data_IF_831572938134
#
_entry.id   IF_831572938134
#
_cell.length_a   1.000
_cell.length_b   1.000
_cell.length_c   1.000
_cell.angle_alpha   90.00
_cell.angle_beta   90.00
_cell.angle_gamma   90.00
#
_symmetry.space_group_name_H-M   'P 1'
#
loop_
_entity.id
_entity.type
_entity.pdbx_description
1 polymer ?
#
# COMPACT_ATOMS: atom_id res chain seq x y z
N UNK A 1 0.77 17.72 -8.83
CA UNK A 1 1.78 17.66 -10.29
C UNK A 1 0.91 17.60 -11.85
N UNK A 2 1.53 18.64 -12.45
CA UNK A 2 0.93 18.08 -13.98
C UNK A 2 0.99 17.31 -14.86
N UNK A 3 2.22 16.70 -14.64
CA UNK A 3 2.47 15.63 -15.62
C UNK A 3 2.97 14.64 -14.88
N UNK A 4 2.85 13.39 -14.94
CA UNK A 4 3.12 12.06 -14.49
C UNK A 4 2.88 10.66 -15.17
N UNK A 5 3.62 10.01 -14.80
CA UNK A 5 2.91 8.84 -15.02
C UNK A 5 2.49 7.71 -13.53
N UNK A 6 1.66 7.62 -13.31
CA UNK A 6 1.02 6.39 -12.81
C UNK A 6 1.83 4.73 -13.15
N UNK A 7 2.25 4.11 -12.04
CA UNK A 7 2.52 2.75 -12.72
C UNK A 7 2.17 1.99 -11.36
N UNK A 8 1.92 0.41 -11.64
CA UNK A 8 1.65 -0.59 -11.17
C UNK A 8 2.18 -2.09 -11.13
N UNK A 9 2.41 -3.21 -10.88
CA UNK A 9 3.29 -4.12 -11.11
C UNK A 9 2.40 -5.46 -10.35
N UNK A 10 2.23 -6.27 -10.96
CA UNK A 10 1.43 -7.94 -10.21
C UNK A 10 2.52 -8.68 -10.64
N UNK A 11 3.07 -9.18 -9.05
CA UNK A 11 4.22 -9.84 -9.23
C UNK A 11 4.06 -11.41 -8.39
N UNK A 12 4.99 -12.27 -8.81
CA UNK A 12 4.46 -13.83 -8.32
C UNK A 12 4.29 -13.98 -6.48
N UNK A 13 4.74 -13.14 -5.86
CA UNK A 13 4.63 -12.74 -4.54
C UNK A 13 5.47 -11.63 -4.13
N UNK A 14 6.40 -11.60 -2.42
CA UNK A 14 6.99 -10.26 -1.48
C UNK A 14 8.35 -10.16 -2.35
N UNK A 15 9.14 -11.31 -2.37
CA UNK A 15 10.42 -11.03 -3.33
C UNK A 15 10.61 -11.02 -4.41
N UNK A 16 11.84 -10.16 -4.79
CA UNK A 16 12.25 -9.78 -6.35
C UNK A 16 12.52 -10.97 -6.93
N UNK A 17 12.41 -12.39 -6.64
CA UNK A 17 12.88 -13.61 -7.07
C UNK A 17 11.28 -14.02 -7.30
N UNK A 18 10.19 -13.47 -7.02
CA UNK A 18 9.36 -14.36 -7.54
C UNK A 18 8.94 -13.16 -8.93
N UNK A 19 9.24 -13.12 -9.25
CA UNK A 19 9.26 -11.87 -10.83
C UNK A 19 8.25 -11.32 -10.50
N UNK A 20 8.08 -10.44 -12.03
CA UNK A 20 6.76 -9.22 -12.59
C UNK A 20 6.45 -10.45 -13.82
N UNK A 21 4.98 -10.35 -13.38
CA UNK A 21 3.92 -11.36 -14.53
C UNK A 21 3.40 -9.67 -15.06
N UNK A 22 2.70 -8.84 -14.66
CA UNK A 22 1.97 -7.86 -15.40
C UNK A 22 3.03 -6.49 -15.40
N UNK A 23 2.76 -5.53 -15.97
CA UNK A 23 3.04 -3.84 -15.79
C UNK A 23 1.83 -3.21 -16.78
N UNK A 24 1.25 -1.89 -15.75
CA UNK A 24 0.25 -1.00 -16.30
C UNK A 24 0.99 0.60 -15.67
N UNK A 25 0.86 1.13 -17.04
CA UNK A 25 1.80 2.75 -16.87
C UNK A 25 0.10 3.58 -17.63
N UNK A 26 0.09 4.24 -16.78
CA UNK A 26 -0.92 5.57 -17.31
C UNK A 26 -0.14 6.95 -17.18
N UNK A 27 -0.40 7.68 -18.75
CA UNK A 27 0.41 8.94 -18.54
C UNK A 27 -0.68 10.28 -18.26
N UNK A 28 -0.67 10.88 -17.31
CA UNK A 28 -1.63 11.93 -17.02
C UNK A 28 -0.76 13.12 -16.80
N UNK A 29 -1.30 13.81 -18.07
CA UNK A 29 -1.40 15.71 -17.83
C UNK A 29 -2.66 16.53 -17.86
N UNK A 30 -2.26 17.31 -17.05
CA UNK A 30 -3.00 18.16 -16.49
C UNK A 30 -4.49 17.16 -15.61
N UNK A 31 -4.34 16.58 -15.38
CA UNK A 31 -5.69 16.09 -15.16
C UNK A 31 -6.39 14.56 -15.97
N UNK A 32 -5.72 14.60 -16.95
CA UNK A 32 -6.32 13.79 -17.69
C UNK A 32 -5.19 12.73 -18.29
N UNK A 33 -5.81 11.58 -18.65
CA UNK A 33 -4.84 10.36 -18.76
C UNK A 33 -5.15 10.64 -20.53
N UNK A 34 -3.92 10.67 -20.80
CA UNK A 34 -3.65 10.72 -22.50
C UNK A 34 -3.03 9.95 -23.05
N UNK A 35 -2.42 8.60 -22.63
CA UNK A 35 -1.56 7.58 -23.23
C UNK A 35 -1.58 6.11 -22.16
N UNK A 36 -1.57 5.48 -22.30
CA UNK A 36 -1.19 3.88 -21.12
C UNK A 36 -0.56 3.26 -21.86
N UNK A 37 0.14 2.44 -21.28
CA UNK A 37 0.71 0.78 -21.53
C UNK A 37 0.14 -0.06 -20.64
N UNK A 38 0.00 -1.53 -21.19
CA UNK A 38 -0.34 -2.67 -20.09
C UNK A 38 0.72 -3.37 -20.85
N UNK A 39 1.62 -4.44 -20.45
CA UNK A 39 2.46 -5.02 -20.39
C UNK A 39 2.32 -6.37 -19.94
N UNK A 40 2.26 -7.34 -20.56
CA UNK A 40 1.43 -8.92 -19.53
C UNK A 40 1.29 -9.60 -21.20
N UNK A 41 1.87 -11.05 -20.60
CA UNK A 41 1.69 -12.58 -21.69
C UNK A 41 0.97 -13.05 -20.74
N UNK A 42 -0.82 -13.14 -21.18
CA UNK A 42 -1.89 -14.14 -20.67
C UNK A 42 -1.34 -15.69 -21.11
N UNK A 43 -1.38 -16.67 -19.68
CA UNK A 43 -1.38 -17.69 -20.05
C UNK A 43 -2.93 -18.27 -20.12
N UNK A 44 -3.53 -17.88 -19.30
CA UNK A 44 -4.60 -18.00 -18.70
C UNK A 44 -5.53 -17.00 -18.24
N UNK A 45 -6.37 -17.09 -18.92
CA UNK A 45 -7.37 -15.75 -19.24
C UNK A 45 -8.60 -16.26 -17.84
N UNK A 46 -8.36 -16.95 -17.60
CA UNK A 46 -9.86 -17.65 -16.39
C UNK A 46 -9.36 -17.02 -14.82
N UNK A 47 -7.86 -16.86 -14.45
CA UNK A 47 -6.86 -17.06 -13.30
C UNK A 47 -6.55 -15.46 -13.32
N UNK A 48 -6.55 -14.49 -14.27
CA UNK A 48 -6.18 -12.75 -14.10
C UNK A 48 -6.88 -12.13 -12.86
N UNK A 49 -7.91 -12.80 -12.65
CA UNK A 49 -8.85 -12.17 -11.70
C UNK A 49 -8.12 -12.41 -10.09
N UNK A 50 -7.17 -13.75 -9.79
CA UNK A 50 -6.86 -14.43 -8.80
C UNK A 50 -6.04 -13.54 -8.20
N UNK A 51 -5.56 -11.88 -8.71
CA UNK A 51 -4.42 -11.21 -8.02
C UNK A 51 -2.75 -12.08 -8.49
N UNK A 52 -1.52 -11.31 -7.90
CA UNK A 52 -0.29 -11.71 -8.29
C UNK A 52 0.41 -12.34 -9.12
N UNK A 53 -0.52 -12.06 -10.37
CA UNK A 53 -0.08 -12.02 -11.73
C UNK A 53 -0.42 -13.48 -11.78
N UNK A 54 -1.30 -14.06 -11.25
CA UNK A 54 -2.12 -15.10 -11.60
C UNK A 54 -2.80 -15.21 -13.41
N UNK A 55 -1.94 -16.20 -13.95
CA UNK A 55 -3.01 -16.16 -15.58
C UNK A 55 -2.21 -15.64 -16.67
N UNK A 56 -0.75 -14.99 -15.88
CA UNK A 56 0.04 -14.43 -16.80
C UNK A 56 1.41 -15.05 -16.34
N UNK A 57 2.03 -15.39 -17.86
CA UNK A 57 3.61 -15.45 -18.21
C UNK A 57 4.52 -14.62 -16.88
N UNK A 58 5.84 -14.78 -16.24
CA UNK A 58 6.50 -14.03 -16.15
C UNK A 58 7.97 -13.33 -16.94
N UNK A 59 7.03 -11.98 -16.81
CA UNK A 59 8.29 -11.15 -18.16
C UNK A 59 9.19 -10.79 -17.31
N UNK A 60 9.59 -11.05 -16.55
CA UNK A 60 10.39 -9.92 -15.41
C UNK A 60 12.16 -10.39 -16.22
N UNK A 61 12.66 -10.86 -17.23
CA UNK A 61 13.71 -11.15 -17.84
C UNK A 61 13.53 -11.06 -19.23
N UNK A 62 12.24 -10.55 -19.43
CA UNK A 62 11.93 -10.74 -21.13
C UNK A 62 12.61 -9.50 -21.57
N UNK A 63 13.35 -9.19 -22.87
CA UNK A 63 13.70 -8.34 -23.40
C UNK A 63 12.70 -7.22 -24.33
N UNK A 64 11.48 -7.86 -24.78
CA UNK A 64 11.07 -7.11 -25.44
C UNK A 64 10.10 -6.55 -24.66
N UNK A 65 9.18 -6.95 -23.35
CA UNK A 65 9.04 -6.04 -22.46
C UNK A 65 9.79 -5.15 -21.94
N UNK A 66 10.78 -5.85 -21.47
CA UNK A 66 12.18 -4.42 -20.68
C UNK A 66 11.71 -2.86 -21.56
N UNK A 67 12.54 -3.82 -23.38
CA UNK A 67 12.60 -2.41 -24.33
C UNK A 67 11.26 -1.72 -24.37
N UNK A 68 9.73 -2.20 -24.72
CA UNK A 68 9.05 -1.53 -24.65
C UNK A 68 8.45 -0.39 -23.84
N UNK A 69 8.51 -0.99 -22.33
CA UNK A 69 8.48 -0.05 -21.12
C UNK A 69 9.75 0.91 -21.27
N UNK A 70 10.64 0.54 -21.20
CA UNK A 70 12.04 1.84 -21.71
C UNK A 70 11.14 2.64 -22.73
N UNK A 71 11.28 2.22 -23.68
CA UNK A 71 10.71 3.17 -25.08
C UNK A 71 9.77 4.34 -24.31
N UNK A 72 8.65 3.31 -23.82
CA UNK A 72 7.68 4.10 -23.00
C UNK A 72 7.65 5.41 -22.12
N UNK A 73 8.60 4.78 -21.20
CA UNK A 73 9.34 5.91 -19.99
C UNK A 73 9.84 6.70 -20.71
N UNK A 74 10.69 6.54 -21.76
CA UNK A 74 11.35 7.51 -22.63
C UNK A 74 10.71 8.77 -23.20
N UNK A 75 9.72 8.17 -23.84
CA UNK A 75 8.80 9.50 -24.72
C UNK A 75 8.30 10.11 -23.90
N UNK A 76 7.99 9.36 -22.29
CA UNK A 76 7.42 10.54 -21.55
C UNK A 76 8.20 10.69 -20.02
N UNK A 77 8.75 11.57 -20.09
CA UNK A 77 10.30 11.68 -19.19
C UNK A 77 9.35 12.70 -18.11
N UNK A 78 8.08 11.89 -17.53
CA UNK A 78 7.58 12.15 -16.37
C UNK A 78 8.52 11.79 -15.46
N UNK A 79 7.81 12.06 -13.75
CA UNK A 79 7.82 11.24 -12.79
C UNK A 79 7.17 10.55 -12.59
N UNK A 80 7.55 9.22 -12.37
CA UNK A 80 6.96 7.84 -11.95
C UNK A 80 6.32 8.18 -10.47
N UNK A 81 4.89 7.61 -10.53
CA UNK A 81 4.44 7.07 -9.13
C UNK A 81 3.63 6.15 -8.58
N UNK A 82 3.85 5.56 -8.10
CA UNK A 82 3.07 4.19 -7.72
C UNK A 82 2.59 4.29 -6.34
N UNK A 83 2.04 3.50 -5.71
CA UNK A 83 1.39 3.17 -4.33
C UNK A 83 2.02 2.49 -3.95
N UNK A 84 2.95 2.85 -2.54
CA UNK A 84 3.42 1.87 -1.71
C UNK A 84 4.82 1.90 -2.83
N UNK A 85 5.27 2.76 -3.73
CA UNK A 85 5.96 2.66 -4.37
C UNK A 85 7.52 2.43 -4.23
N UNK A 86 7.98 2.38 -2.82
CA UNK A 86 9.17 1.70 -2.80
C UNK A 86 9.13 -0.81 -3.01
N UNK A 87 7.63 -1.04 -3.38
CA UNK A 87 7.45 -2.16 -3.56
C UNK A 87 7.79 -2.14 -5.57
N UNK A 88 7.22 -1.95 -5.99
CA UNK A 88 7.34 -1.70 -7.44
C UNK A 88 8.73 -1.30 -7.90
N UNK A 89 9.38 -0.39 -7.16
CA UNK A 89 10.56 0.09 -7.72
C UNK A 89 11.71 -0.96 -7.23
N UNK A 90 11.46 -1.66 -6.39
CA UNK A 90 12.68 -2.72 -6.27
C UNK A 90 12.62 -3.99 -6.72
N UNK A 91 11.62 -3.70 -7.52
CA UNK A 91 11.69 -4.75 -8.86
C UNK A 91 11.99 -4.64 -9.92
N UNK A 92 11.87 -3.51 -10.08
CA UNK A 92 11.78 -3.29 -11.97
C UNK A 92 13.50 -2.51 -11.69
N UNK A 93 14.37 -2.09 -10.53
CA UNK A 93 15.61 -1.69 -10.53
C UNK A 93 16.43 -3.15 -10.43
N UNK A 94 15.51 -4.34 -9.83
CA UNK A 94 16.65 -5.78 -9.59
C UNK A 94 16.45 -6.25 -11.00
N UNK A 95 15.36 -5.79 -11.94
CA UNK A 95 15.21 -6.60 -13.58
C UNK A 95 15.58 -5.44 -14.15
N UNK A 96 16.55 -4.48 -13.91
CA UNK A 96 16.91 -3.36 -14.87
C UNK A 96 16.05 -2.98 -15.86
N UNK A 97 14.39 -2.54 -15.63
CA UNK A 97 13.97 -2.30 -16.24
C UNK A 97 13.90 -0.78 -16.16
N UNK A 98 14.33 0.13 -14.71
CA UNK A 98 14.49 1.78 -14.59
C UNK A 98 16.10 1.44 -13.60
N UNK A 99 16.94 2.68 -13.81
CA UNK A 99 17.96 2.57 -13.24
C UNK A 99 17.54 3.13 -11.97
N UNK A 100 18.53 3.25 -10.98
CA UNK A 100 18.19 3.31 -9.70
C UNK A 100 18.37 4.92 -9.17
N UNK A 101 18.75 5.83 -10.28
CA UNK A 101 18.75 6.94 -10.39
C UNK A 101 16.99 8.04 -10.75
N UNK A 102 16.41 6.44 -11.27
CA UNK A 102 14.71 7.23 -11.97
C UNK A 102 14.57 7.95 -10.43
N UNK A 103 13.63 8.70 -10.93
CA UNK A 103 12.41 9.80 -10.29
C UNK A 103 11.16 8.87 -10.09
N UNK A 104 10.92 8.45 -8.83
CA UNK A 104 10.19 7.49 -8.23
C UNK A 104 9.54 8.00 -6.92
N UNK A 105 8.16 8.32 -6.91
CA UNK A 105 7.45 8.74 -5.96
C UNK A 105 6.16 8.10 -5.33
N UNK A 106 6.21 8.32 -4.04
CA UNK A 106 5.21 7.05 -3.49
C UNK A 106 4.17 7.92 -2.94
N UNK A 107 2.94 7.63 -3.42
CA UNK A 107 1.38 8.09 -3.53
C UNK A 107 1.09 8.16 -2.07
N UNK A 108 1.43 7.05 -1.09
CA UNK A 108 0.63 7.23 -0.08
C UNK A 108 1.78 7.85 1.26
N UNK A 109 2.68 8.28 0.45
CA UNK A 109 3.14 9.78 1.62
C UNK A 109 2.44 10.76 0.70
N UNK A 110 2.18 10.99 -0.35
CA UNK A 110 1.96 12.60 -1.05
C UNK A 110 0.14 12.49 -0.43
N UNK A 111 -0.69 11.26 -0.14
CA UNK A 111 -1.69 11.37 0.58
C UNK A 111 -2.05 11.41 1.50
N UNK A 112 -0.73 10.86 2.62
CA UNK A 112 -0.58 10.88 4.26
C UNK A 112 -0.59 12.73 4.43
N UNK A 113 0.21 13.47 3.67
CA UNK A 113 0.50 15.04 3.29
C UNK A 113 -1.27 15.50 3.33
N UNK A 114 -1.80 15.29 2.64
CA UNK A 114 -2.85 16.01 1.99
C UNK A 114 -4.42 15.59 3.19
N UNK A 115 -4.48 14.39 3.79
CA UNK A 115 -5.30 13.81 4.38
C UNK A 115 -4.61 13.09 5.41
N UNK A 116 -4.05 13.58 6.21
CA UNK A 116 -3.01 13.09 7.45
C UNK A 116 -4.39 12.34 8.68
N UNK A 117 -5.53 12.30 8.42
CA UNK A 117 -6.69 11.92 9.35
C UNK A 117 -6.99 10.33 9.07
N UNK A 118 -6.44 10.02 8.00
CA UNK A 118 -7.37 8.85 7.36
C UNK A 118 -6.18 7.76 8.19
N UNK A 119 -7.20 7.13 8.25
CA UNK A 119 -7.12 5.84 9.30
C UNK A 119 -5.73 4.31 8.44
N UNK A 120 -6.49 4.52 7.39
CA UNK A 120 -5.53 3.78 6.66
C UNK A 120 -5.20 4.10 4.98
N UNK A 121 -4.38 3.52 4.02
CA UNK A 121 -3.85 4.62 3.21
C UNK A 121 -3.21 3.04 1.74
N UNK A 122 -4.30 1.95 2.10
CA UNK A 122 -4.03 0.63 1.27
C UNK A 122 -5.18 1.41 -0.03
N UNK A 123 -4.68 0.57 -1.29
CA UNK A 123 -5.96 1.26 -2.50
C UNK A 123 -7.19 0.79 -1.70
N UNK A 124 -7.62 -0.13 -1.43
CA UNK A 124 -8.65 -0.79 -0.64
C UNK A 124 -9.62 0.18 0.10
N UNK A 125 -8.50 0.83 0.86
CA UNK A 125 -9.03 1.89 2.46
C UNK A 125 -9.49 2.72 1.52
N UNK A 126 -8.48 3.52 0.45
CA UNK A 126 -8.63 4.54 -0.17
C UNK A 126 -9.97 4.65 -1.24
N UNK A 127 -10.02 3.64 -1.49
CA UNK A 127 -11.65 3.25 -2.49
C UNK A 127 -12.84 3.69 -1.88
N UNK A 128 -12.95 2.71 -0.59
CA UNK A 128 -14.24 2.86 0.10
C UNK A 128 -14.08 4.28 0.58
N UNK A 129 -12.95 5.07 1.43
CA UNK A 129 -13.04 6.18 1.63
C UNK A 129 -13.79 7.23 0.85
N UNK A 130 -13.23 7.46 -0.63
CA UNK A 130 -13.55 8.13 -1.06
C UNK A 130 -14.80 7.55 -2.39
N UNK A 131 -15.64 6.87 -2.35
CA UNK A 131 -16.38 6.44 -2.38
C UNK A 131 -16.08 6.09 -4.28
N UNK A 132 -15.22 5.45 -4.58
CA UNK A 132 -14.52 5.39 -5.70
C UNK A 132 -14.89 4.17 -6.63
N UNK A 133 -15.41 4.02 -7.54
CA UNK A 133 -15.86 2.56 -7.93
C UNK A 133 -14.88 1.81 -8.71
N UNK A 134 -14.74 1.13 -7.98
CA UNK A 134 -13.52 -0.08 -8.61
C UNK A 134 -14.01 -1.64 -9.27
N UNK A 135 -13.26 -1.38 -10.91
CA UNK A 135 -13.66 -2.68 -11.66
C UNK A 135 -13.02 -4.15 -11.02
N UNK A 136 -12.25 -4.92 -11.72
CA UNK A 136 -11.82 -5.71 -11.47
C UNK A 136 -10.19 -5.37 -10.32
N UNK A 137 -10.08 -5.87 -8.70
CA UNK A 137 -9.02 -5.74 -8.00
C UNK A 137 -7.96 -6.05 -8.24
N UNK A 138 -6.55 -6.11 -8.21
CA UNK A 138 -5.69 -6.77 -8.09
C UNK A 138 -5.63 -7.22 -9.51
N UNK A 139 -5.62 -6.52 -10.28
CA UNK A 139 -5.29 -6.35 -11.99
C UNK A 139 -4.40 -4.51 -12.49
N UNK A 140 -2.52 -5.32 -12.63
CA UNK A 140 -1.97 -3.73 -12.32
C UNK A 140 -2.84 -2.91 -13.65
N UNK A 141 -3.46 -2.72 -14.38
CA UNK A 141 -4.14 -1.93 -15.49
C UNK A 141 -5.97 -1.42 -14.66
N UNK A 142 -6.30 -2.03 -13.75
CA UNK A 142 -7.29 -1.83 -12.60
C UNK A 142 -6.73 -0.68 -11.66
N UNK A 143 -5.91 -1.46 -11.32
CA UNK A 143 -5.13 -0.52 -10.02
C UNK A 143 -4.43 1.10 -10.28
N UNK A 144 -3.98 1.11 -11.40
CA UNK A 144 -3.65 2.23 -11.63
C UNK A 144 -4.22 3.49 -12.20
N UNK A 145 -5.71 2.65 -12.96
CA UNK A 145 -6.89 3.36 -12.68
C UNK A 145 -7.69 4.21 -11.73
N UNK A 146 -7.47 3.05 -11.12
CA UNK A 146 -8.18 3.50 -9.27
C UNK A 146 -7.28 4.35 -8.59
N UNK A 147 -5.68 4.51 -8.59
CA UNK A 147 -4.93 5.36 -8.23
C UNK A 147 -5.20 6.44 -8.73
N UNK A 148 -5.51 6.82 -10.09
CA UNK A 148 -5.46 8.11 -10.47
C UNK A 148 -6.75 8.28 -10.13
N UNK A 149 -8.11 7.93 -10.31
CA UNK A 149 -9.03 8.76 -9.16
C UNK A 149 -9.03 9.08 -7.82
N UNK A 150 -7.92 7.95 -6.86
CA UNK A 150 -7.71 8.39 -5.43
C UNK A 150 -6.97 9.95 -5.47
N UNK A 151 -5.80 10.12 -6.29
CA UNK A 151 -5.08 11.34 -7.00
C UNK A 151 -5.62 12.38 -6.90
N UNK A 152 -6.83 12.34 -7.82
CA UNK A 152 -8.05 13.30 -8.18
C UNK A 152 -9.03 13.79 -6.65
N UNK A 153 -9.35 12.56 -6.58
CA UNK A 153 -10.33 13.16 -5.18
C UNK A 153 -9.17 13.76 -3.94
N UNK A 154 -7.82 13.10 -3.59
CA UNK A 154 -7.22 13.56 -2.19
C UNK A 154 -6.71 14.93 -2.92
N UNK A 155 -5.96 14.92 -3.83
CA UNK A 155 -5.38 16.50 -4.22
C UNK A 155 -3.82 16.63 -3.78
N UNK A 156 -3.37 15.80 -3.95
CA UNK A 156 -1.86 15.98 -2.95
C UNK A 156 -0.91 16.80 -3.82
N UNK A 157 -0.23 17.81 -2.69
CA UNK A 157 0.80 18.25 -3.23
C UNK A 157 2.07 18.80 -2.58
N UNK A 158 2.54 17.91 -1.98
CA UNK A 158 4.25 17.70 -1.55
C UNK A 158 3.64 16.03 -1.92
N UNK A 159 5.65 16.42 -3.00
CA UNK A 159 5.71 15.20 -3.63
C UNK A 159 6.85 14.48 -3.25
N UNK A 160 7.30 13.97 -2.19
CA UNK A 160 8.86 13.56 -2.08
C UNK A 160 9.38 12.32 -2.45
N UNK A 161 10.66 12.84 -3.31
CA UNK A 161 11.26 11.51 -4.19
C UNK A 161 11.36 10.68 -3.29
N UNK A 162 11.38 9.35 -3.73
CA UNK A 162 11.91 7.80 -3.13
C UNK A 162 13.58 8.00 -3.59
N UNK A 163 14.51 8.26 -2.89
CA UNK A 163 15.99 8.28 -2.80
C UNK A 163 16.16 7.15 -2.66
N UNK A 164 17.78 6.68 -3.38
CA UNK A 164 18.07 5.24 -2.25
C UNK A 164 18.25 5.24 -0.72
N UNK A 165 17.52 4.66 -0.22
CA UNK A 165 17.31 4.51 1.01
C UNK A 165 18.43 4.99 2.18
N UNK A 166 19.20 5.53 2.42
CA UNK A 166 20.21 6.19 3.85
C UNK A 166 19.21 5.08 5.06
N UNK A 167 19.81 3.78 5.07
CA UNK A 167 20.14 2.69 5.81
C UNK A 167 19.32 2.82 7.61
N UNK A 168 19.64 5.14 7.42
CA UNK A 168 18.99 5.30 8.95
C UNK A 168 17.53 6.27 8.68
N UNK A 169 17.02 5.97 7.31
CA UNK A 169 15.80 7.08 7.07
C UNK A 169 14.71 7.00 7.89
N UNK A 170 14.44 5.23 8.12
CA UNK A 170 12.83 5.63 8.42
C UNK A 170 12.27 4.57 9.57
N UNK A 171 13.13 5.32 10.71
CA UNK A 171 12.28 4.79 11.75
C UNK A 171 10.67 5.66 11.55
N UNK A 172 9.59 5.10 10.66
CA UNK A 172 8.45 5.54 10.72
C UNK A 172 7.96 5.76 12.38
N UNK A 173 7.99 7.30 12.51
CA UNK A 173 7.23 7.55 14.08
C UNK A 173 5.93 7.93 13.79
N UNK A 174 4.84 6.75 13.15
CA UNK A 174 3.54 6.68 13.61
C UNK A 174 3.54 8.43 14.70
N UNK A 175 3.05 9.49 14.20
CA UNK A 175 2.60 10.49 14.79
C UNK A 175 1.48 9.88 15.34
N UNK A 176 1.72 10.32 17.04
CA UNK A 176 0.43 9.53 17.92
C UNK A 176 -1.29 9.85 17.29
N UNK A 177 -2.34 9.85 17.83
CA UNK A 177 -3.36 10.33 17.62
C UNK A 177 -3.81 11.53 17.89
N UNK A 178 -2.64 12.19 19.01
CA UNK A 178 -2.90 12.86 19.60
C UNK A 178 -1.94 13.94 18.94
N UNK A 179 -1.18 13.73 18.37
CA UNK A 179 -0.15 14.82 17.50
C UNK A 179 -1.03 14.75 16.00
N UNK A 180 -1.88 13.95 15.86
CA UNK A 180 -3.10 14.63 14.60
C UNK A 180 -3.77 15.32 15.00
N UNK A 181 -3.93 15.75 15.97
CA UNK A 181 -4.80 16.70 16.60
C UNK A 181 -6.44 15.80 16.18
N UNK A 182 -6.29 14.73 16.02
CA UNK A 182 -7.83 13.70 16.50
C UNK A 182 -8.34 14.08 17.58
N UNK A 183 -9.47 14.08 17.75
CA UNK A 183 -10.30 13.88 19.05
C UNK A 183 -11.33 12.94 18.77
N UNK A 184 -11.51 12.09 19.68
CA UNK A 184 -12.21 10.78 19.81
C UNK A 184 -13.63 11.35 19.95
N UNK A 185 -14.62 11.59 19.79
CA UNK A 185 -16.09 11.89 20.09
C UNK A 185 -16.84 10.51 20.67
N UNK A 186 -16.93 10.88 21.87
CA UNK A 186 -18.04 9.78 22.55
C UNK A 186 -16.57 9.22 23.86
N UNK A 187 -17.09 9.44 25.06
CA UNK A 187 -16.58 8.21 25.89
C UNK A 187 -17.24 7.18 25.85
N UNK A 188 -16.35 6.26 25.20
CA UNK A 188 -16.60 4.79 25.96
C UNK A 188 -15.76 4.64 26.77
N UNK A 189 -16.57 3.73 27.43
CA UNK A 189 -16.25 3.39 28.65
C UNK A 189 -15.61 1.32 28.71
N UNK A 190 -16.03 1.55 27.45
CA UNK A 190 -15.94 -0.45 27.30
C UNK A 190 -14.92 -0.88 27.63
N UNK A 191 -13.44 -0.07 27.67
CA UNK A 191 -12.34 -0.88 27.79
C UNK A 191 -11.83 -0.36 28.80
N UNK A 192 -13.01 0.30 29.64
CA UNK A 192 -12.32 0.79 31.48
C UNK A 192 -11.57 -0.18 32.22
N UNK A 193 -9.96 0.24 32.45
CA UNK A 193 -9.51 -0.76 33.36
C UNK A 193 -9.22 -2.11 32.67
N UNK A 194 -9.45 -2.14 31.64
CA UNK A 194 -9.15 -3.92 30.61
C UNK A 194 -8.02 -3.65 29.96
N UNK A 195 -7.08 -4.64 29.92
CA UNK A 195 -5.53 -5.04 29.62
C UNK A 195 -6.16 -5.84 28.06
N UNK A 196 -5.73 -4.92 27.32
CA UNK A 196 -5.86 -5.51 25.31
C UNK A 196 -4.11 -5.84 24.65
N UNK A 197 -4.58 -7.03 24.34
CA UNK A 197 -3.06 -7.47 23.24
C UNK A 197 -3.90 -7.33 21.84
N UNK A 198 -3.22 -6.55 20.52
CA UNK A 198 -4.15 -6.91 19.76
C UNK A 198 -2.90 -7.74 18.85
N UNK A 199 -3.07 -8.33 17.84
CA UNK A 199 -2.27 -9.58 16.93
C UNK A 199 -3.05 -9.58 15.59
N UNK A 200 -2.40 -10.13 14.54
CA UNK A 200 -2.59 -10.48 12.83
C UNK A 200 -2.86 -8.63 12.65
N UNK A 201 -3.50 -8.71 11.21
CA UNK A 201 -3.22 -7.53 10.10
C UNK A 201 -4.54 -7.02 10.54
N UNK A 202 -4.87 -5.79 10.25
CA UNK A 202 -5.72 -4.67 9.94
C UNK A 202 -5.66 -3.70 9.24
N UNK A 203 -7.42 -3.34 8.87
CA UNK A 203 -7.15 -1.81 7.65
C UNK A 203 -6.53 -0.95 8.32
N UNK A 204 -6.80 -1.10 9.97
CA UNK A 204 -6.38 0.38 10.91
C UNK A 204 -5.06 -0.09 11.22
N UNK A 205 -4.29 1.00 11.26
CA UNK A 205 -2.86 0.85 11.48
C UNK A 205 -2.87 0.85 13.78
N UNK A 206 -2.14 -0.73 13.73
CA UNK A 206 -1.75 -1.39 14.89
C UNK A 206 -1.98 -0.05 16.28
N UNK A 207 -0.63 0.98 15.98
CA UNK A 207 -0.56 1.73 17.17
C UNK A 207 -1.84 3.07 17.06
N UNK A 208 -2.65 3.07 16.46
CA UNK A 208 -3.97 3.93 16.26
C UNK A 208 -5.37 3.24 16.92
N UNK A 209 -5.16 1.54 16.78
CA UNK A 209 -6.25 0.92 17.55
C UNK A 209 -5.64 1.03 19.22
N UNK A 210 -4.42 0.68 19.77
CA UNK A 210 -4.04 0.44 20.47
C UNK A 210 -3.93 2.03 21.28
N UNK A 211 -4.00 3.22 20.47
CA UNK A 211 -3.91 4.57 20.60
C UNK A 211 -6.08 4.98 21.28
N UNK A 212 -6.57 4.59 20.26
CA UNK A 212 -7.81 4.25 20.47
C UNK A 212 -8.23 3.61 21.69
N UNK A 213 -8.09 2.08 21.83
CA UNK A 213 -8.09 1.64 23.51
C UNK A 213 -7.59 2.14 24.48
N UNK A 214 -6.59 2.77 24.65
CA UNK A 214 -5.53 3.55 25.66
C UNK A 214 -6.90 4.81 25.87
N UNK A 215 -7.23 5.66 25.07
CA UNK A 215 -8.42 6.61 25.29
C UNK A 215 -9.41 6.46 25.53
N UNK A 216 -10.05 4.87 25.54
CA UNK A 216 -11.61 4.42 25.94
C UNK A 216 -10.97 3.71 26.97
N UNK A 217 -9.90 3.94 28.05
CA UNK A 217 -9.50 3.92 29.51
C UNK A 217 -8.95 1.94 29.49
N UNK A 218 -8.48 1.45 28.40
CA UNK A 218 -7.87 0.51 28.98
C UNK A 218 -6.07 0.39 29.01
N UNK A 219 -5.07 -0.40 28.93
CA UNK A 219 -3.86 -0.67 29.11
C UNK A 219 -3.70 -1.41 28.00
N UNK A 220 -2.71 -1.81 27.08
CA UNK A 220 -1.93 -2.22 25.76
C UNK A 220 -1.05 -2.97 26.32
N UNK A 221 -1.09 -4.23 25.73
CA UNK A 221 0.40 -4.95 26.08
C UNK A 221 1.14 -5.73 24.52
N UNK A 222 2.28 -6.16 24.75
CA UNK A 222 2.71 -6.80 23.44
C UNK A 222 2.66 -8.48 23.13
N UNK A 223 2.30 -9.12 24.52
CA UNK A 223 1.93 -10.56 24.40
C UNK A 223 0.91 -10.40 25.29
N UNK A 224 0.62 -11.58 25.27
CA UNK A 224 -0.57 -12.26 25.98
C UNK A 224 -0.05 -12.76 27.16
N UNK A 225 -0.55 -12.65 28.26
CA UNK A 225 -0.15 -12.79 29.65
C UNK A 225 -1.51 -13.16 30.76
N UNK A 226 -1.14 -13.56 31.87
CA UNK A 226 -2.01 -13.70 32.61
C UNK A 226 -2.94 -12.28 32.92
N UNK A 227 -2.61 -10.95 32.74
CA UNK A 227 -3.37 -10.35 32.93
C UNK A 227 -3.90 -9.54 32.00
N UNK A 228 -3.93 -10.31 30.60
CA UNK A 228 -4.53 -10.15 29.46
C UNK A 228 -6.57 -10.37 29.56
N UNK A 229 -7.11 -9.27 29.36
CA UNK A 229 -8.43 -9.27 29.48
C UNK A 229 -8.61 -9.87 27.53
N UNK A 230 -8.28 -8.99 26.71
CA UNK A 230 -8.49 -9.18 25.35
C UNK A 230 -7.72 -9.24 24.46
N UNK A 231 -7.65 -10.83 23.61
CA UNK A 231 -6.73 -10.81 22.59
C UNK A 231 -7.82 -10.40 21.33
N UNK A 232 -7.44 -8.84 20.74
CA UNK A 232 -8.15 -8.55 19.72
C UNK A 232 -7.26 -9.18 18.06
N UNK A 233 -7.74 -9.81 17.30
CA UNK A 233 -7.57 -10.64 16.08
C UNK A 233 -7.95 -9.66 15.26
N UNK A 234 -6.70 -9.32 14.39
CA UNK A 234 -7.36 -9.15 12.75
C UNK A 234 -7.14 -10.35 11.86
N UNK A 235 -6.61 -10.10 10.38
CA UNK A 235 -6.88 -11.20 9.89
C UNK A 235 -4.98 -11.75 9.43
N UNK A 236 -4.99 -13.24 9.45
CA UNK A 236 -3.32 -13.76 9.30
C UNK A 236 -2.69 -13.71 10.69
N UNK A 237 -3.54 -14.55 11.36
CA UNK A 237 -3.13 -13.97 12.80
C UNK A 237 -2.27 -15.45 13.54
N UNK A 238 -0.92 -14.86 13.69
CA UNK A 238 0.24 -16.09 13.99
C UNK A 238 -0.35 -17.25 15.34
N UNK A 239 -0.47 -18.26 15.12
CA UNK A 239 -0.80 -19.21 16.52
C UNK A 239 -0.49 -19.03 17.38
N UNK A 240 0.93 -18.32 17.63
CA UNK A 240 1.73 -18.39 19.14
C UNK A 240 0.61 -17.46 20.13
N UNK A 241 0.41 -16.35 19.69
CA UNK A 241 -0.49 -15.93 20.53
C UNK A 241 -1.91 -16.05 20.64
N UNK A 242 -2.44 -16.66 20.06
CA UNK A 242 -4.33 -17.76 20.31
C UNK A 242 -3.53 -18.77 20.93
N UNK A 243 -2.89 -19.90 20.71
CA UNK A 243 -2.53 -20.72 21.50
C UNK A 243 -2.32 -20.34 22.86
N UNK A 244 -1.60 -19.49 23.65
CA UNK A 244 -1.33 -18.63 24.44
C UNK A 244 -2.60 -18.07 25.57
N UNK A 245 -3.03 -17.40 24.32
CA UNK A 245 -4.71 -17.08 24.83
C UNK A 245 -5.48 -18.44 25.79
N UNK A 246 -5.12 -19.23 24.84
CA UNK A 246 -6.39 -20.57 24.87
C UNK A 246 -5.84 -21.41 26.27
N UNK A 247 -4.22 -21.12 26.30
CA UNK A 247 -3.60 -21.72 27.80
C UNK A 247 -4.02 -20.96 28.62
N UNK A 248 -4.44 -19.71 28.85
CA UNK A 248 -4.38 -18.70 29.89
C UNK A 248 -5.99 -18.77 30.24
N UNK A 249 -7.00 -19.13 29.61
CA UNK A 249 -8.61 -19.04 29.59
C UNK A 249 -9.15 -20.62 30.30
#
# INVERSE_FOLDING_TARGET
MQKMLLLDIETGGFQVEDGIFEVAVLVVEDGQIVDSLHLGEIEDENEIHEGMGAGYACISKNEYYISKFQSFVTKYPYPVIAHNASFDRKFLVHYGWISEEAPFYDSVRAIKSACPYLFGYSLDYLVNYFGIERGNAHTATDDVHVLFKILEAAQPNQWLPLYKASPKAFKSSAKSFLERGLKLEGESEAFKGKHLVFTGASQFPRVLMQEIAVACGATVGNSVNKKTDYLICGEKVGANKINKAIELD
#
